data_IF_899180559389
#
_entry.id   IF_899180559389
#
_cell.length_a   1.000
_cell.length_b   1.000
_cell.length_c   1.000
_cell.angle_alpha   90.00
_cell.angle_beta   90.00
_cell.angle_gamma   90.00
#
_symmetry.space_group_name_H-M   'P 1'
#
loop_
_entity.id
_entity.type
_entity.pdbx_description
1 polymer ?
#
# COMPACT_ATOMS: atom_id res chain seq x y z
N UNK A 1 14.34 -26.79 29.48
CA UNK A 1 14.20 -25.79 30.30
C UNK A 1 14.42 -24.60 29.75
N UNK A 2 13.43 -23.98 28.55
CA UNK A 2 13.83 -23.02 28.26
C UNK A 2 13.68 -21.86 29.04
N UNK A 3 15.17 -21.11 28.61
CA UNK A 3 15.10 -19.56 30.28
C UNK A 3 14.06 -19.04 29.97
N UNK A 4 13.04 -17.98 31.07
CA UNK A 4 11.98 -17.55 31.01
C UNK A 4 11.97 -16.16 30.33
N UNK A 5 13.38 -15.56 30.04
CA UNK A 5 14.10 -14.59 29.15
C UNK A 5 13.79 -14.71 27.79
N UNK A 6 14.19 -15.86 27.10
CA UNK A 6 13.92 -16.34 25.56
C UNK A 6 12.76 -16.07 25.10
N UNK A 7 11.64 -16.54 26.06
CA UNK A 7 10.58 -16.80 25.91
C UNK A 7 9.29 -15.10 25.69
N UNK A 8 10.19 -14.53 26.65
CA UNK A 8 9.46 -13.31 26.60
C UNK A 8 9.81 -12.20 25.72
N UNK A 9 11.02 -12.61 25.49
CA UNK A 9 11.45 -11.64 23.75
C UNK A 9 11.01 -12.25 22.44
N UNK A 10 10.85 -13.27 22.60
CA UNK A 10 9.71 -13.93 21.41
C UNK A 10 8.55 -13.42 21.34
N UNK A 11 7.43 -13.54 22.63
CA UNK A 11 6.24 -13.07 22.38
C UNK A 11 6.50 -11.21 22.20
N UNK A 12 8.00 -10.51 22.67
CA UNK A 12 7.69 -8.65 22.22
C UNK A 12 7.97 -8.84 20.96
N UNK A 13 8.86 -9.57 19.73
CA UNK A 13 8.78 -9.51 18.66
C UNK A 13 7.63 -10.05 18.08
N UNK A 14 6.76 -10.77 18.17
CA UNK A 14 5.90 -11.08 17.56
C UNK A 14 4.40 -9.97 17.74
N UNK A 15 4.41 -9.57 18.88
CA UNK A 15 3.70 -8.38 19.32
C UNK A 15 3.84 -6.80 18.44
N UNK A 16 4.86 -6.72 18.42
CA UNK A 16 5.79 -5.88 17.27
C UNK A 16 5.74 -6.21 16.08
N UNK A 17 5.61 -7.27 15.45
CA UNK A 17 5.68 -7.51 13.96
C UNK A 17 3.99 -7.49 13.64
N UNK A 18 3.18 -7.82 14.27
CA UNK A 18 1.91 -7.65 14.35
C UNK A 18 0.99 -5.97 14.47
N UNK A 19 1.89 -5.41 15.23
CA UNK A 19 1.53 -3.87 15.14
C UNK A 19 2.12 -3.29 14.12
N UNK A 20 2.89 -3.74 13.30
CA UNK A 20 3.74 -2.49 12.63
C UNK A 20 3.33 -2.96 11.03
N UNK A 21 2.38 -4.74 11.17
CA UNK A 21 1.49 -4.80 10.19
C UNK A 21 0.40 -4.51 9.92
N UNK A 22 -0.18 -3.73 11.31
CA UNK A 22 -1.72 -3.14 11.30
C UNK A 22 -0.92 -1.75 10.73
N UNK A 23 -0.36 -1.16 11.38
CA UNK A 23 0.08 -0.02 10.86
C UNK A 23 0.25 0.25 9.42
N UNK A 24 0.72 -0.51 8.83
CA UNK A 24 0.92 -0.78 6.74
C UNK A 24 -0.24 -0.70 6.54
N UNK A 25 -1.19 -1.77 6.94
CA UNK A 25 -2.53 -1.83 6.50
C UNK A 25 -3.14 -0.63 6.95
N UNK A 26 -3.43 0.12 7.85
CA UNK A 26 -4.03 1.18 8.09
C UNK A 26 -3.53 2.10 7.28
N UNK A 27 -2.06 2.33 6.80
CA UNK A 27 -1.50 3.61 5.82
C UNK A 27 -2.00 3.46 4.27
N UNK A 28 -1.96 2.27 3.76
CA UNK A 28 -2.24 1.81 2.83
C UNK A 28 -3.95 2.31 2.53
N UNK A 29 -4.74 1.74 3.16
CA UNK A 29 -6.53 1.95 3.62
C UNK A 29 -6.40 3.46 3.46
N UNK A 30 -5.73 4.39 4.12
CA UNK A 30 -5.37 5.61 4.31
C UNK A 30 -4.71 6.81 2.98
N UNK A 31 -4.12 5.91 2.15
CA UNK A 31 -3.75 6.11 0.65
C UNK A 31 -4.50 6.27 -0.15
N UNK A 32 -5.50 4.88 -0.12
CA UNK A 32 -6.67 4.72 -0.84
C UNK A 32 -7.33 5.55 -1.28
N UNK A 33 -7.64 5.97 0.45
CA UNK A 33 -8.65 6.85 0.66
C UNK A 33 -8.76 8.65 0.29
N UNK A 34 -7.82 8.53 0.13
CA UNK A 34 -7.35 9.83 -0.03
C UNK A 34 -6.94 10.17 -1.42
N UNK A 35 -6.43 9.38 -2.29
CA UNK A 35 -6.67 8.78 -3.50
C UNK A 35 -8.18 8.87 -4.31
N UNK A 36 -9.09 8.46 -3.81
CA UNK A 36 -10.43 8.48 -4.10
C UNK A 36 -10.95 9.78 -3.84
N UNK A 37 -10.70 10.15 -2.71
CA UNK A 37 -11.00 11.79 -2.47
C UNK A 37 -10.50 12.71 -3.28
N UNK A 38 -9.35 12.81 -3.54
CA UNK A 38 -9.05 13.34 -5.27
C UNK A 38 -9.63 13.35 -6.61
N UNK A 39 -9.70 11.80 -6.66
CA UNK A 39 -10.65 11.48 -8.10
C UNK A 39 -11.63 11.80 -7.71
N UNK A 40 -12.61 12.10 -6.81
CA UNK A 40 -14.30 12.65 -6.42
C UNK A 40 -14.19 13.81 -6.29
N UNK A 41 -12.92 14.64 -6.18
CA UNK A 41 -12.91 16.18 -6.01
C UNK A 41 -12.24 16.67 -7.57
N UNK A 42 -11.41 15.90 -8.30
CA UNK A 42 -11.41 16.07 -9.62
C UNK A 42 -12.39 15.94 -10.81
N UNK A 43 -13.85 14.66 -10.36
CA UNK A 43 -14.40 14.53 -11.32
C UNK A 43 -15.25 15.60 -10.92
N UNK A 44 -15.85 16.33 -9.55
CA UNK A 44 -16.78 17.11 -8.97
C UNK A 44 -16.61 18.23 -10.19
N UNK A 45 -14.92 18.39 -10.57
CA UNK A 45 -14.50 19.93 -11.40
C UNK A 45 -14.97 19.78 -12.75
N UNK A 46 -14.72 18.66 -13.34
CA UNK A 46 -14.89 18.24 -14.49
C UNK A 46 -16.17 18.42 -15.43
N UNK A 47 -16.83 17.40 -13.88
CA UNK A 47 -18.55 17.78 -14.69
C UNK A 47 -19.19 19.02 -14.95
N UNK A 48 -18.47 20.09 -14.52
CA UNK A 48 -18.98 21.67 -14.54
C UNK A 48 -18.44 22.11 -15.72
N UNK A 49 -17.43 21.48 -16.51
CA UNK A 49 -17.44 22.26 -17.95
C UNK A 49 -18.36 21.36 -19.02
N UNK A 50 -19.16 22.72 -19.71
CA UNK A 50 -20.00 22.47 -20.55
C UNK A 50 -19.98 21.45 -21.59
N UNK A 51 -18.35 21.25 -22.11
CA UNK A 51 -18.23 20.23 -23.25
C UNK A 51 -18.04 18.91 -22.61
N UNK A 52 -17.77 19.23 -21.34
CA UNK A 52 -17.81 17.37 -20.49
C UNK A 52 -19.18 16.83 -19.85
N UNK A 53 -20.18 17.74 -20.18
CA UNK A 53 -21.49 17.82 -19.20
C UNK A 53 -22.32 17.10 -20.32
N UNK A 54 -22.22 17.63 -21.74
CA UNK A 54 -22.45 16.79 -22.77
C UNK A 54 -22.40 14.97 -23.20
N UNK A 55 -20.97 14.64 -22.34
CA UNK A 55 -20.53 13.46 -22.31
C UNK A 55 -20.52 13.05 -21.24
N UNK A 56 -21.52 13.52 -20.26
CA UNK A 56 -21.70 13.30 -18.37
C UNK A 56 -21.69 11.30 -18.33
N UNK A 57 -22.76 11.14 -19.30
CA UNK A 57 -23.16 9.64 -18.97
C UNK A 57 -21.88 8.68 -19.18
N UNK A 58 -21.27 8.68 -19.90
CA UNK A 58 -20.16 7.64 -20.52
C UNK A 58 -18.74 8.08 -18.98
N UNK A 59 -19.01 9.37 -18.78
CA UNK A 59 -17.62 9.57 -17.85
C UNK A 59 -18.03 8.76 -16.31
N UNK A 60 -19.57 9.06 -16.29
CA UNK A 60 -20.02 8.64 -14.58
C UNK A 60 -19.79 7.10 -14.91
N UNK A 61 -19.84 6.73 -15.95
CA UNK A 61 -19.87 5.17 -15.87
C UNK A 61 -18.22 4.58 -15.74
N UNK A 62 -17.02 5.33 -16.92
CA UNK A 62 -15.99 5.27 -16.10
C UNK A 62 -15.12 5.65 -15.15
N UNK A 63 -15.90 6.90 -13.95
CA UNK A 63 -15.49 6.81 -12.86
C UNK A 63 -16.04 6.25 -12.17
N UNK A 64 -17.16 5.60 -11.90
CA UNK A 64 -17.56 3.73 -11.49
C UNK A 64 -16.62 3.08 -11.41
N UNK A 65 -16.27 2.64 -13.22
CA UNK A 65 -15.25 1.42 -13.13
C UNK A 65 -14.05 1.64 -12.11
N UNK A 66 -13.12 3.34 -12.49
CA UNK A 66 -12.10 3.63 -11.44
C UNK A 66 -12.46 3.07 -10.13
N UNK A 67 -13.36 3.62 -9.31
CA UNK A 67 -13.65 3.87 -8.23
C UNK A 67 -13.61 2.19 -7.77
N UNK A 68 -14.52 1.34 -8.27
CA UNK A 68 -14.49 0.24 -7.97
C UNK A 68 -13.22 -0.57 -8.43
N UNK A 69 -11.94 -0.31 -9.34
CA UNK A 69 -10.98 -0.70 -9.28
C UNK A 69 -10.31 -0.78 -8.82
N UNK A 70 -10.13 0.65 -8.10
CA UNK A 70 -9.40 1.33 -6.84
C UNK A 70 -9.69 0.59 -5.80
N UNK A 71 -10.97 0.24 -5.46
CA UNK A 71 -11.26 -0.43 -4.81
C UNK A 71 -10.95 -2.05 -4.45
N UNK A 72 -10.95 -2.95 -5.57
CA UNK A 72 -10.26 -4.16 -6.04
C UNK A 72 -8.62 -4.22 -5.55
N UNK A 73 -8.60 -3.25 -6.16
CA UNK A 73 -6.60 -3.41 -5.90
C UNK A 73 -5.96 -2.97 -4.42
N UNK A 74 -7.15 -1.77 -3.50
CA UNK A 74 -7.26 -1.51 -1.96
C UNK A 74 -6.95 -3.11 -1.62
N UNK A 75 -8.01 -4.11 -1.63
CA UNK A 75 -8.47 -5.50 -1.29
C UNK A 75 -7.12 -6.27 -1.37
N UNK A 76 -7.09 -6.41 -2.65
CA UNK A 76 -5.79 -7.45 -3.05
C UNK A 76 -4.54 -6.73 -2.23
N UNK A 77 -4.04 -5.66 -2.74
CA UNK A 77 -2.65 -5.01 -1.70
C UNK A 77 -2.79 -5.33 -0.11
N UNK A 78 -4.06 -5.06 0.39
CA UNK A 78 -4.19 -4.93 1.77
C UNK A 78 -4.14 -7.26 2.48
N UNK A 79 -4.45 -7.67 1.61
CA UNK A 79 -3.99 -9.08 1.46
C UNK A 79 -3.30 -9.49 1.18
N UNK A 80 -2.15 -9.45 0.15
CA UNK A 80 -0.84 -9.45 0.36
C UNK A 80 0.00 -9.10 0.89
N UNK A 81 -0.10 -8.25 1.51
CA UNK A 81 0.88 -7.31 3.09
C UNK A 81 0.59 -8.42 3.65
N UNK A 82 -0.85 -8.39 4.22
CA UNK A 82 -0.95 -9.81 5.52
C UNK A 82 -0.62 -11.17 5.01
N UNK A 83 -0.56 -11.30 3.98
CA UNK A 83 -0.33 -12.50 3.93
C UNK A 83 1.16 -13.06 3.78
N UNK A 84 1.72 -11.72 3.16
CA UNK A 84 3.40 -11.94 3.37
C UNK A 84 4.27 -11.77 4.50
N UNK A 85 3.41 -10.74 5.69
CA UNK A 85 3.76 -10.42 6.95
C UNK A 85 3.46 -11.79 7.92
N UNK A 86 2.38 -12.14 7.15
CA UNK A 86 1.68 -13.47 8.40
C UNK A 86 2.51 -14.57 7.80
N UNK A 87 3.49 -14.98 7.06
CA UNK A 87 4.32 -15.84 6.59
C UNK A 87 5.17 -15.40 7.13
N UNK A 88 6.26 -14.28 7.32
CA UNK A 88 7.14 -14.04 7.62
C UNK A 88 7.17 -14.54 9.21
N UNK A 89 6.38 -13.86 10.01
CA UNK A 89 5.86 -13.99 11.16
C UNK A 89 5.96 -15.65 11.30
N UNK A 90 5.21 -16.71 10.16
CA UNK A 90 5.17 -17.82 10.79
C UNK A 90 6.34 -18.44 11.20
N UNK A 91 7.24 -17.61 10.12
CA UNK A 91 8.67 -18.03 9.75
C UNK A 91 9.51 -17.73 10.92
N UNK A 92 9.04 -17.12 11.63
CA UNK A 92 9.91 -16.72 13.10
C UNK A 92 10.71 -15.52 12.94
N UNK A 93 10.76 -14.43 11.65
CA UNK A 93 11.23 -13.45 11.36
C UNK A 93 10.85 -12.40 11.60
N UNK A 94 11.84 -11.20 12.11
CA UNK A 94 11.61 -10.29 12.81
C UNK A 94 11.28 -9.27 11.38
N UNK A 95 10.08 -8.61 11.36
CA UNK A 95 9.56 -8.01 10.33
C UNK A 95 10.31 -6.66 10.12
N UNK A 96 10.17 -5.73 10.76
CA UNK A 96 11.25 -4.77 11.27
C UNK A 96 12.89 -4.38 10.56
N UNK A 97 13.26 -5.59 11.75
CA UNK A 97 14.97 -5.98 10.91
C UNK A 97 14.67 -5.95 9.71
N UNK A 98 13.94 -6.88 9.21
CA UNK A 98 13.42 -7.60 8.08
C UNK A 98 13.60 -5.98 6.87
N UNK A 99 12.39 -5.54 7.29
CA UNK A 99 12.30 -4.32 6.15
C UNK A 99 13.46 -3.18 6.14
N UNK A 100 14.44 -3.13 7.62
CA UNK A 100 15.24 -2.16 7.99
C UNK A 100 16.42 -2.97 6.57
N UNK A 101 16.49 -4.00 6.83
CA UNK A 101 17.36 -4.28 6.18
C UNK A 101 17.49 -4.23 4.70
N UNK A 102 16.27 -4.66 4.26
CA UNK A 102 15.58 -4.62 2.60
C UNK A 102 15.94 -2.72 2.12
N UNK A 103 15.39 -1.91 3.04
CA UNK A 103 15.44 -0.56 2.92
C UNK A 103 16.86 -0.22 3.04
N UNK A 104 17.89 -0.39 3.68
CA UNK A 104 19.47 -0.35 3.55
C UNK A 104 19.78 -0.73 2.33
N UNK A 105 19.44 -2.31 1.46
CA UNK A 105 19.91 -2.43 0.69
C UNK A 105 19.52 -1.81 -0.72
N UNK A 106 18.45 -1.70 -0.46
CA UNK A 106 17.88 -0.69 -1.94
C UNK A 106 19.29 0.40 -1.55
N UNK A 107 19.85 0.34 -2.41
CA UNK A 107 20.63 1.72 -2.72
C UNK A 107 19.88 2.52 -3.50
N UNK A 108 20.16 4.01 -3.28
CA UNK A 108 19.44 4.97 -3.77
C UNK A 108 19.88 5.15 -5.18
N UNK A 109 21.34 5.11 -5.63
CA UNK A 109 21.41 4.31 -7.29
C UNK A 109 20.53 3.28 -8.51
N UNK A 110 19.78 2.51 -7.36
CA UNK A 110 19.29 1.53 -8.37
C UNK A 110 18.01 2.53 -8.31
N UNK A 111 17.17 2.93 -7.18
CA UNK A 111 16.01 3.84 -6.82
C UNK A 111 16.35 4.78 -8.27
N UNK A 112 17.29 5.75 -8.63
CA UNK A 112 17.38 6.93 -9.14
C UNK A 112 17.51 6.00 -10.52
N UNK A 113 18.50 4.98 -10.56
CA UNK A 113 18.28 4.21 -12.20
C UNK A 113 16.81 3.71 -12.74
N UNK A 114 15.99 3.76 -11.94
CA UNK A 114 14.69 3.04 -12.24
C UNK A 114 13.80 4.38 -12.82
N UNK A 115 13.91 5.04 -11.48
CA UNK A 115 13.55 6.37 -12.50
C UNK A 115 13.76 7.00 -13.36
N UNK A 116 15.46 7.36 -13.32
CA UNK A 116 15.80 7.78 -14.80
C UNK A 116 14.82 6.79 -15.90
N UNK A 117 15.45 5.22 -15.85
CA UNK A 117 14.75 4.41 -16.98
C UNK A 117 13.53 4.79 -17.59
N UNK A 118 12.50 4.69 -16.28
CA UNK A 118 11.17 5.41 -16.38
C UNK A 118 10.58 5.99 -17.13
N UNK A 119 11.55 7.50 -16.43
CA UNK A 119 11.31 8.66 -17.46
C UNK A 119 12.13 8.70 -18.80
N UNK A 120 12.53 8.09 -19.12
CA UNK A 120 13.53 7.89 -20.52
C UNK A 120 12.77 6.94 -21.15
N UNK A 121 11.50 5.94 -21.12
CA UNK A 121 10.80 5.67 -21.82
C UNK A 121 9.61 6.51 -22.24
N UNK A 122 9.46 7.83 -21.84
CA UNK A 122 8.73 8.69 -22.51
C UNK A 122 8.99 9.25 -23.25
#
# INVERSE_FOLDING_TARGET
MIPKIALNKFIEIDMNNIIATGVEIVFIICLFVAIKFFINRAYKQLIKISSIKKKKKDIQVIYQNIQILLTISCLLLCLLITGFNGWLIYRGENLIEYQTSLIKNISFDYLLTIGIRVLKIR
#
